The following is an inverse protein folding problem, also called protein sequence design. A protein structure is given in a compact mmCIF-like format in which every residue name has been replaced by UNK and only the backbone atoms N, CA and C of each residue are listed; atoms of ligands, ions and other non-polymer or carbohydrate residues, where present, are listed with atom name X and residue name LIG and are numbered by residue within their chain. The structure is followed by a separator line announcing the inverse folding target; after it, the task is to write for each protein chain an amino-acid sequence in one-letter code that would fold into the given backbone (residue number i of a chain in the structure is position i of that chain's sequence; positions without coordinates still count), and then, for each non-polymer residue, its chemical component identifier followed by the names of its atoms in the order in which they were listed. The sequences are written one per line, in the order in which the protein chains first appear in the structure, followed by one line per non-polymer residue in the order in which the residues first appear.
data_IF_974103228990
#
_entry.id   IF_974103228990
#
_cell.length_a   1.000
_cell.length_b   1.000
_cell.length_c   1.000
_cell.angle_alpha   90.00
_cell.angle_beta   90.00
_cell.angle_gamma   90.00
#
_symmetry.space_group_name_H-M   'P 1'
#
loop_
_entity.id
_entity.type
_entity.pdbx_description
1 polymer ?
#
# COMPACT_ATOMS: atom_id res chain seq x y z
N UNK A 1 2.18 2.01 29.38
CA UNK A 1 2.16 2.11 28.12
C UNK A 1 3.03 1.32 27.42
N UNK A 2 2.39 0.60 26.09
CA UNK A 2 3.32 0.32 25.19
C UNK A 2 4.27 0.72 24.63
N UNK A 3 5.51 0.25 24.67
CA UNK A 3 6.85 0.59 23.89
C UNK A 3 6.80 -0.47 22.90
N UNK A 4 6.67 0.04 21.94
CA UNK A 4 7.25 -1.51 20.70
C UNK A 4 8.68 -0.44 20.38
N UNK A 5 9.78 -1.30 19.89
CA UNK A 5 11.10 -0.38 19.02
C UNK A 5 11.53 -1.68 18.54
N UNK A 6 12.67 -1.14 17.52
CA UNK A 6 13.51 -2.35 16.52
C UNK A 6 14.64 -1.78 17.60
N UNK A 7 15.31 -3.61 17.68
CA UNK A 7 16.95 -3.55 17.87
C UNK A 7 17.24 -4.49 17.25
N UNK A 8 18.07 -3.60 16.09
CA UNK A 8 18.75 -4.32 15.09
C UNK A 8 17.87 -4.77 13.68
N UNK A 9 17.35 -5.81 13.29
CA UNK A 9 16.24 -6.61 12.79
C UNK A 9 15.29 -6.94 13.32
N UNK A 10 15.29 -6.83 14.69
CA UNK A 10 14.67 -7.69 15.64
C UNK A 10 13.57 -6.55 16.52
N UNK A 11 12.20 -6.38 16.25
CA UNK A 11 10.96 -5.89 17.22
C UNK A 11 11.07 -6.42 18.61
N UNK A 12 10.82 -5.60 19.86
CA UNK A 12 11.22 -5.70 20.98
C UNK A 12 10.02 -4.79 21.34
N UNK A 13 9.15 -5.91 22.22
CA UNK A 13 8.08 -5.17 22.86
C UNK A 13 8.33 -5.20 24.39
N UNK A 14 8.21 -4.01 25.20
CA UNK A 14 7.79 -4.25 26.93
C UNK A 14 7.08 -5.05 27.45
N UNK A 15 6.22 -5.50 26.49
CA UNK A 15 4.94 -6.45 26.61
C UNK A 15 5.39 -7.78 25.93
N UNK A 16 7.04 -7.96 26.07
CA UNK A 16 7.08 -9.38 25.54
C UNK A 16 6.35 -10.80 25.66
N UNK A 17 5.74 -10.46 26.53
CA UNK A 17 4.59 -11.69 26.98
C UNK A 17 3.08 -11.72 26.08
N UNK A 18 3.10 -10.64 25.25
CA UNK A 18 1.78 -10.89 24.90
C UNK A 18 2.23 -9.88 23.24
N UNK A 19 2.69 -9.02 23.24
CA UNK A 19 3.32 -8.49 21.71
C UNK A 19 3.75 -9.90 20.84
N UNK A 20 2.84 -9.89 19.77
CA UNK A 20 2.87 -10.83 18.23
C UNK A 20 3.69 -10.69 17.73
N UNK A 21 4.47 -9.48 17.76
CA UNK A 21 6.07 -8.95 17.15
C UNK A 21 6.86 -8.92 17.81
N UNK A 22 7.55 -9.47 19.12
CA UNK A 22 8.03 -9.33 19.99
C UNK A 22 9.43 -10.76 19.65
N UNK A 23 10.03 -10.48 19.27
CA UNK A 23 11.08 -11.69 18.25
C UNK A 23 10.91 -11.66 16.74
N UNK A 24 9.64 -10.92 15.93
CA UNK A 24 9.91 -10.79 14.53
C UNK A 24 11.33 -10.29 13.47
N UNK A 25 11.75 -10.81 12.90
CA UNK A 25 12.72 -9.98 12.12
C UNK A 25 12.03 -9.13 11.01
N UNK A 26 12.64 -7.93 11.36
CA UNK A 26 12.33 -6.83 10.01
C UNK A 26 13.37 -6.86 8.51
N UNK A 27 14.19 -7.91 8.93
CA UNK A 27 14.82 -8.02 7.48
C UNK A 27 14.49 -8.24 6.28
N UNK A 28 13.07 -8.48 6.21
CA UNK A 28 12.21 -8.46 4.68
C UNK A 28 11.32 -6.89 4.30
N UNK A 29 11.82 -5.60 5.50
CA UNK A 29 11.19 -4.58 5.54
C UNK A 29 12.15 -3.84 5.62
N UNK A 30 12.88 -3.07 4.29
CA UNK A 30 13.77 -2.49 4.20
C UNK A 30 13.44 -0.62 4.27
N UNK A 31 12.29 -0.25 4.25
CA UNK A 31 12.15 1.34 4.84
C UNK A 31 11.32 1.00 6.20
N UNK A 32 11.92 2.09 6.78
CA UNK A 32 12.02 2.63 7.75
C UNK A 32 9.87 3.28 8.01
N UNK A 33 9.14 3.40 7.19
CA UNK A 33 7.95 4.09 6.59
C UNK A 33 7.06 2.94 7.15
N UNK A 34 7.31 1.29 6.56
CA UNK A 34 6.82 0.28 6.26
C UNK A 34 6.24 -0.30 7.48
N UNK A 35 8.14 -0.42 8.35
CA UNK A 35 8.44 -0.54 9.68
C UNK A 35 7.04 0.15 10.88
N UNK A 36 6.69 1.53 10.43
CA UNK A 36 5.99 1.69 11.34
C UNK A 36 4.84 1.30 11.50
N UNK A 37 4.51 0.95 10.67
CA UNK A 37 2.44 0.71 10.47
C UNK A 37 2.65 -0.74 11.57
N UNK A 38 3.86 -1.74 11.28
CA UNK A 38 3.59 -2.74 12.01
C UNK A 38 3.61 -2.62 13.53
N UNK A 39 4.07 -1.82 13.81
CA UNK A 39 4.18 -1.37 15.29
C UNK A 39 2.34 -0.93 15.60
N UNK A 40 2.01 -0.10 14.33
CA UNK A 40 0.70 0.30 14.55
C UNK A 40 -0.24 -0.66 14.93
N UNK A 41 -0.09 -1.64 13.80
CA UNK A 41 -1.01 -2.49 13.93
C UNK A 41 -1.17 -3.83 15.30
N UNK A 42 0.34 -4.18 15.82
CA UNK A 42 0.52 -4.08 17.03
C UNK A 42 -0.47 -3.85 18.30
N UNK A 43 -0.12 -2.86 18.50
CA UNK A 43 -0.93 -1.44 18.99
C UNK A 43 -2.51 -1.77 19.16
N UNK A 44 -2.87 -1.61 18.19
CA UNK A 44 -4.13 -1.98 17.95
C UNK A 44 -4.70 -3.16 18.27
N UNK A 45 -3.95 -3.99 17.63
CA UNK A 45 -4.05 -5.70 18.41
C UNK A 45 -4.00 -5.78 19.63
N UNK A 46 -3.15 -5.30 20.31
CA UNK A 46 -3.08 -5.10 21.94
C UNK A 46 -4.43 -3.68 22.56
N UNK A 47 -4.95 -3.44 21.53
CA UNK A 47 -6.50 -2.88 22.54
C UNK A 47 -6.22 -1.20 22.19
N UNK A 48 -5.19 -0.69 21.51
CA UNK A 48 -4.94 0.89 21.33
C UNK A 48 -6.35 1.29 20.06
N UNK A 49 -7.37 1.92 20.73
CA UNK A 49 -8.15 2.42 20.29
C UNK A 49 -8.15 3.76 19.20
N UNK A 50 -6.76 4.91 19.81
CA UNK A 50 -6.14 6.05 19.19
C UNK A 50 -4.43 5.53 19.17
N UNK A 51 -3.88 6.01 17.69
CA UNK A 51 -2.67 6.03 17.77
C UNK A 51 -2.11 7.48 16.94
N UNK A 52 -0.95 7.85 17.67
CA UNK A 52 -0.37 9.32 17.00
C UNK A 52 0.63 9.06 16.33
N UNK A 53 1.05 9.27 15.35
CA UNK A 53 2.45 9.06 14.77
C UNK A 53 2.68 9.79 14.51
N UNK A 54 4.23 10.40 14.96
CA UNK A 54 5.28 11.69 14.89
C UNK A 54 6.04 11.80 14.20
N UNK A 55 5.72 12.05 12.65
CA UNK A 55 6.72 11.81 11.67
C UNK A 55 7.07 13.26 10.73
N UNK A 56 7.99 13.72 9.82
CA UNK A 56 8.31 14.76 9.40
C UNK A 56 8.10 13.92 8.13
N UNK A 57 8.16 13.06 7.75
CA UNK A 57 7.81 12.48 6.28
C UNK A 57 6.34 12.58 5.85
N UNK A 58 6.62 13.03 4.60
CA UNK A 58 5.26 13.06 3.92
C UNK A 58 4.29 11.71 3.45
N UNK A 59 4.83 10.96 3.17
CA UNK A 59 4.95 9.47 2.73
C UNK A 59 4.00 8.63 3.67
N UNK A 60 4.48 8.59 5.51
CA UNK A 60 3.53 8.11 6.28
C UNK A 60 2.00 8.54 6.70
N UNK A 61 1.84 9.62 5.45
CA UNK A 61 0.38 10.52 5.93
C UNK A 61 -0.06 9.69 4.84
N UNK A 62 0.15 9.55 3.29
CA UNK A 62 -0.14 8.71 2.42
C UNK A 62 -0.53 7.60 3.40
N UNK A 63 0.53 6.81 3.62
CA UNK A 63 0.25 5.07 3.90
C UNK A 63 -0.42 5.17 5.21
N UNK A 64 -0.52 6.00 5.83
CA UNK A 64 -1.58 6.09 7.31
C UNK A 64 -3.08 6.00 6.33
N UNK A 65 -3.19 7.11 6.03
CA UNK A 65 -4.63 6.82 5.19
C UNK A 65 -5.45 5.61 4.58
N UNK A 66 -3.59 5.01 3.68
CA UNK A 66 -3.94 3.74 2.69
C UNK A 66 -4.69 2.75 3.81
N UNK A 67 -4.53 2.50 4.85
CA UNK A 67 -4.26 1.30 5.95
C UNK A 67 -5.36 1.52 7.15
N UNK A 68 -5.80 2.63 7.23
CA UNK A 68 -6.60 2.98 8.11
C UNK A 68 -8.17 2.17 8.30
N UNK A 69 -8.63 2.30 6.87
CA UNK A 69 -9.81 0.96 7.10
C UNK A 69 -9.50 -0.69 7.44
N UNK A 70 -8.37 -0.97 7.27
CA UNK A 70 -7.65 -2.05 7.59
C UNK A 70 -7.42 -2.25 8.96
N UNK A 71 -6.83 -1.17 9.70
CA UNK A 71 -6.65 -1.21 10.95
C UNK A 71 -7.87 -0.89 11.82
N UNK A 72 -9.18 -0.50 11.37
CA UNK A 72 -10.62 -0.02 12.21
C UNK A 72 -10.77 -1.67 12.14
N UNK A 73 -10.63 -1.99 11.20
CA UNK A 73 -11.35 -3.58 11.07
C UNK A 73 -10.87 -4.31 12.24
N UNK A 74 -9.52 -3.65 12.92
CA UNK A 74 -8.38 -4.20 14.10
C UNK A 74 -9.11 -3.40 15.02
N UNK A 75 -9.82 -2.99 15.13
CA UNK A 75 -10.34 -2.01 16.40
C UNK A 75 -10.24 -0.55 16.69
N UNK A 76 -9.33 -0.16 15.48
CA UNK A 76 -8.52 0.88 15.93
C UNK A 76 -9.67 2.25 15.54
N UNK A 77 -9.80 3.31 15.99
CA UNK A 77 -10.64 4.68 15.69
C UNK A 77 -9.93 5.47 15.39
N UNK A 78 -9.62 5.87 15.99
CA UNK A 78 -8.73 7.24 15.71
C UNK A 78 -7.03 6.64 15.20
N UNK A 79 -6.58 7.50 13.91
CA UNK A 79 -5.43 7.72 13.45
C UNK A 79 -4.93 9.12 12.91
N UNK A 80 -3.83 9.52 13.72
CA UNK A 80 -3.07 10.72 13.43
C UNK A 80 -1.40 11.01 13.23
N UNK A 81 -1.88 11.94 12.69
CA UNK A 81 -0.06 12.11 11.82
C UNK A 81 0.00 13.51 12.52
N UNK A 82 0.93 13.82 13.51
CA UNK A 82 1.95 14.82 13.93
C UNK A 82 2.69 15.08 12.82
N UNK A 83 2.92 16.24 12.27
CA UNK A 83 3.86 16.41 10.79
C UNK A 83 4.35 17.70 11.51
N UNK A 84 5.90 17.98 11.96
CA UNK A 84 6.68 19.19 12.10
C UNK A 84 7.34 19.19 11.32
N UNK A 85 7.26 20.70 10.94
CA UNK A 85 8.32 21.95 10.23
C UNK A 85 8.89 22.92 10.82
N UNK A 86 9.82 23.18 11.04
CA UNK A 86 10.31 23.99 12.32
C UNK A 86 9.71 24.09 13.93
N UNK A 87 9.20 25.23 13.97
CA UNK A 87 8.15 25.26 15.21
C UNK A 87 6.60 25.04 14.99
N UNK A 88 6.23 24.73 13.40
CA UNK A 88 4.90 24.57 13.38
C UNK A 88 4.62 23.01 13.84
N UNK A 89 3.33 22.98 14.58
CA UNK A 89 3.03 21.32 14.91
C UNK A 89 1.49 21.01 13.74
N UNK A 90 1.33 19.79 12.34
CA UNK A 90 -0.04 19.91 12.29
C UNK A 90 -0.28 18.47 12.36
N UNK A 91 -1.39 18.60 12.68
CA UNK A 91 -1.91 17.51 13.46
C UNK A 91 -2.71 16.88 12.51
N UNK A 92 -2.79 15.80 11.23
CA UNK A 92 -3.61 15.26 10.45
C UNK A 92 -4.46 14.08 10.62
N UNK A 93 -5.45 13.99 10.36
CA UNK A 93 -6.66 13.38 10.95
C UNK A 93 -7.12 12.22 9.64
N UNK A 94 -6.07 11.31 10.08
CA UNK A 94 -5.69 10.03 8.46
C UNK A 94 -6.86 9.33 8.53
N UNK A 95 -7.32 8.92 9.64
CA UNK A 95 -8.62 8.41 9.87
C UNK A 95 -9.90 9.21 9.11
N UNK A 96 -10.20 10.12 9.64
CA UNK A 96 -11.47 11.29 8.54
C UNK A 96 -11.41 11.47 7.17
N UNK A 97 -9.93 11.22 7.13
CA UNK A 97 -9.88 11.64 5.51
C UNK A 97 -10.27 10.13 4.70
N UNK A 98 -9.43 8.81 5.03
CA UNK A 98 -10.00 7.43 4.88
C UNK A 98 -11.30 7.53 4.59
N UNK A 99 -11.53 7.48 6.05
CA UNK A 99 -13.72 7.83 5.91
C UNK A 99 -14.38 8.54 4.92
N UNK A 100 -13.51 9.90 4.43
CA UNK A 100 -14.24 10.92 3.61
C UNK A 100 -13.97 9.79 2.07
N UNK A 101 -12.86 8.97 1.51
CA UNK A 101 -12.15 8.40 0.15
C UNK A 101 -12.96 7.81 0.21
N UNK A 102 -13.55 6.44 1.30
CA UNK A 102 -14.01 5.57 1.48
C UNK A 102 -12.72 4.30 1.43
N UNK A 103 -12.78 3.18 1.44
CA UNK A 103 -12.02 1.68 1.22
C UNK A 103 -11.12 1.70 0.10
N UNK A 104 -11.79 1.64 -1.12
CA UNK A 104 -11.29 1.62 -2.87
C UNK A 104 -10.21 2.38 -2.85
N UNK A 105 -10.69 3.77 -2.37
CA UNK A 105 -9.85 5.41 -2.82
C UNK A 105 -8.99 5.46 -1.97
N UNK A 106 -9.19 5.03 -0.65
CA UNK A 106 -8.00 5.05 0.46
C UNK A 106 -6.97 4.28 0.43
N UNK A 107 -7.62 3.20 -0.56
CA UNK A 107 -6.11 2.21 -0.24
C UNK A 107 -5.37 1.95 -1.46
N UNK A 108 -6.34 2.88 -2.86
CA UNK A 108 -5.42 3.13 -3.38
C UNK A 108 -4.69 4.38 -3.85
N UNK A 109 -4.74 5.27 -2.99
CA UNK A 109 -3.97 6.20 -2.62
C UNK A 109 -2.13 5.51 -2.28
N UNK A 110 -2.10 4.96 -2.21
CA UNK A 110 -1.10 4.35 -1.69
C UNK A 110 0.21 3.88 -3.10
N UNK A 111 -0.41 3.27 -4.06
CA UNK A 111 0.01 3.24 -5.62
C UNK A 111 -0.46 3.97 -6.59
N UNK A 112 -1.41 5.34 -6.19
CA UNK A 112 -1.49 6.45 -6.79
C UNK A 112 -0.19 7.66 -6.34
N UNK A 113 -0.16 7.55 -5.53
CA UNK A 113 1.12 8.01 -4.58
C UNK A 113 2.79 8.18 -5.13
N UNK A 114 2.69 6.80 -5.11
CA UNK A 114 3.99 5.80 -5.70
C UNK A 114 4.19 6.16 -7.13
N UNK A 115 2.90 6.03 -8.18
CA UNK A 115 3.22 6.06 -9.56
C UNK A 115 3.00 7.56 -9.95
N UNK A 116 2.50 8.39 -9.30
CA UNK A 116 2.59 9.94 -9.20
C UNK A 116 3.99 10.79 -9.19
N UNK A 117 4.83 9.62 -8.24
CA UNK A 117 6.72 10.16 -8.04
C UNK A 117 6.07 10.56 -6.51
N UNK A 118 7.19 10.07 -6.31
CA UNK A 118 7.82 9.98 -4.20
C UNK A 118 9.20 10.46 -4.18
N UNK A 119 9.50 9.88 -3.03
CA UNK A 119 10.97 9.89 -2.83
C UNK A 119 11.94 8.97 -3.88
N UNK A 120 11.58 8.03 -4.27
CA UNK A 120 12.57 6.96 -4.91
C UNK A 120 11.48 6.55 -6.27
N UNK A 121 10.51 7.49 -6.68
CA UNK A 121 9.82 7.16 -7.86
C UNK A 121 9.91 8.23 -8.87
N UNK A 122 10.34 7.92 -9.75
CA UNK A 122 10.53 9.84 -10.72
C UNK A 122 8.70 10.54 -10.69
N UNK A 123 8.83 11.92 -10.94
CA UNK A 123 6.98 12.88 -11.16
C UNK A 123 7.32 12.66 -12.28
N UNK A 124 6.11 12.80 -12.91
CA UNK A 124 5.56 13.03 -14.23
C UNK A 124 6.24 14.78 -14.51
N UNK A 125 7.11 14.91 -15.73
CA UNK A 125 7.51 16.40 -15.82
C UNK A 125 6.90 17.45 -16.07
N UNK A 126 6.61 18.66 -15.16
CA UNK A 126 5.66 19.09 -15.14
C UNK A 126 4.07 19.30 -14.58
N UNK A 127 4.27 18.33 -13.88
CA UNK A 127 2.71 17.48 -13.19
C UNK A 127 2.82 17.34 -11.72
N UNK A 128 2.08 17.93 -11.12
CA UNK A 128 2.29 18.04 -9.74
C UNK A 128 1.24 16.88 -9.27
N UNK A 129 1.36 16.60 -7.75
CA UNK A 129 0.32 16.08 -7.19
C UNK A 129 -0.86 16.62 -7.04
N UNK A 130 -1.43 17.46 -7.09
CA UNK A 130 -2.69 18.53 -7.70
C UNK A 130 -3.43 18.19 -8.76
N UNK A 131 -2.08 18.57 -9.87
CA UNK A 131 -3.09 18.07 -11.24
C UNK A 131 -3.04 16.34 -11.70
N UNK A 132 -2.26 15.87 -10.90
CA UNK A 132 -2.67 13.95 -10.66
C UNK A 132 -3.79 13.84 -10.27
N UNK A 133 -4.23 14.50 -8.85
CA UNK A 133 -5.00 14.18 -8.43
C UNK A 133 -6.85 14.57 -8.72
N UNK A 134 -6.46 15.78 -9.52
CA UNK A 134 -7.68 15.94 -10.43
C UNK A 134 -7.91 15.15 -12.09
N UNK A 135 -6.72 14.65 -12.34
CA UNK A 135 -6.61 13.40 -13.68
C UNK A 135 -7.39 12.16 -13.04
N UNK A 136 -7.13 12.27 -11.74
CA UNK A 136 -7.99 10.60 -10.92
C UNK A 136 -9.44 10.98 -10.46
N UNK A 137 -10.22 10.96 -11.65
CA UNK A 137 -11.70 10.55 -11.61
C UNK A 137 -12.13 9.67 -10.50
N UNK A 138 -12.98 10.42 -9.65
CA UNK A 138 -13.89 8.94 -8.81
C UNK A 138 -14.45 8.09 -9.12
N UNK A 139 -15.19 8.86 -10.55
CA UNK A 139 -16.22 7.43 -11.05
C UNK A 139 -15.35 6.79 -11.73
N UNK A 140 -14.06 6.94 -12.38
CA UNK A 140 -13.44 5.69 -12.78
C UNK A 140 -13.23 4.38 -11.85
N UNK A 141 -13.70 3.62 -12.08
CA UNK A 141 -13.59 2.51 -11.05
C UNK A 141 -12.42 1.48 -11.33
N UNK A 142 -12.32 1.46 -12.94
CA UNK A 142 -11.15 1.13 -13.33
C UNK A 142 -9.59 1.13 -13.00
N UNK A 143 -9.52 2.71 -12.95
CA UNK A 143 -8.72 3.71 -12.34
C UNK A 143 -8.16 3.37 -11.14
N UNK A 144 -9.19 3.51 -10.10
CA UNK A 144 -9.27 3.04 -8.49
C UNK A 144 -8.66 1.83 -8.68
N UNK A 145 -9.24 1.11 -9.47
CA UNK A 145 -8.74 -0.37 -9.03
C UNK A 145 -7.38 -0.43 -9.73
N UNK A 146 -6.77 -0.09 -10.64
CA UNK A 146 -5.31 -0.36 -11.32
C UNK A 146 -4.69 0.44 -9.96
N UNK A 147 -4.57 1.35 -9.63
CA UNK A 147 -3.74 2.29 -8.47
C UNK A 147 -4.13 1.33 -7.19
N UNK A 148 -5.16 0.89 -7.07
CA UNK A 148 -5.07 -0.42 -5.96
C UNK A 148 -4.64 -1.50 -5.81
N UNK A 149 -4.49 -1.91 -7.44
CA UNK A 149 -3.34 -3.12 -7.57
C UNK A 149 -2.09 -2.57 -7.68
N UNK A 150 -1.23 -1.33 -7.90
CA UNK A 150 -0.29 -1.08 -7.97
C UNK A 150 0.05 -0.83 -6.34
N UNK A 151 -0.62 -0.75 -5.71
CA UNK A 151 -0.63 -0.50 -4.29
C UNK A 151 -0.45 -2.00 -3.40
N UNK A 152 -0.80 -2.77 -4.40
CA UNK A 152 -0.73 -4.61 -3.43
C UNK A 152 0.71 -4.97 -3.61
N UNK A 153 1.28 -6.05 -2.73
CA UNK A 153 2.48 -6.32 -2.64
C UNK A 153 2.71 -6.98 -3.71
N UNK A 154 3.26 -6.95 -5.27
CA UNK A 154 4.11 -7.03 -5.91
C UNK A 154 5.43 -6.35 -6.55
N UNK A 155 6.04 -6.74 -7.02
CA UNK A 155 7.51 -6.40 -7.77
C UNK A 155 6.95 -5.94 -9.42
N UNK A 156 6.42 -6.89 -10.27
CA UNK A 156 5.48 -7.00 -11.25
C UNK A 156 4.10 -7.14 -11.18
N UNK A 157 3.84 -5.62 -11.50
CA UNK A 157 2.29 -5.29 -11.70
C UNK A 157 1.59 -5.73 -12.96
N UNK A 158 0.27 -6.67 -13.06
CA UNK A 158 -0.02 -7.26 -13.62
C UNK A 158 -0.02 -6.24 -15.69
N UNK A 159 -0.43 -7.01 -16.45
CA UNK A 159 0.10 -6.57 -17.59
C UNK A 159 -1.65 -5.77 -17.71
N UNK A 160 -2.35 -6.08 -17.41
CA UNK A 160 -4.07 -5.41 -18.10
C UNK A 160 -4.10 -3.99 -17.31
N UNK A 161 -3.28 -3.70 -16.66
CA UNK A 161 -3.54 -2.58 -15.55
C UNK A 161 -2.98 -1.41 -16.35
N UNK A 162 -1.33 -1.68 -17.78
CA UNK A 162 -0.98 -0.55 -17.93
C UNK A 162 -1.85 0.13 -18.86
N UNK A 163 -2.53 -0.27 -19.74
CA UNK A 163 -3.80 0.33 -20.30
C UNK A 163 -4.75 1.44 -19.80
N UNK A 164 -4.98 1.58 -18.52
CA UNK A 164 -5.57 2.28 -17.97
C UNK A 164 -4.61 3.05 -16.87
N UNK A 165 -3.91 2.67 -16.58
CA UNK A 165 -2.82 4.12 -16.18
C UNK A 165 -1.99 4.44 -17.48
N UNK A 166 -2.16 4.06 -18.43
CA UNK A 166 -1.51 5.19 -19.84
C UNK A 166 -3.16 6.29 -19.92
N UNK A 167 -3.91 5.58 -20.26
CA UNK A 167 -5.21 6.88 -20.27
C UNK A 167 -4.84 7.71 -19.06
N UNK A 168 -4.74 7.41 -17.63
CA UNK A 168 -4.56 8.35 -16.86
C UNK A 168 -3.20 9.81 -17.06
N UNK A 169 -2.83 8.45 -17.84
CA UNK A 169 -1.17 9.53 -18.27
C UNK A 169 -1.89 10.68 -19.42
N UNK A 170 -1.92 10.06 -20.28
CA UNK A 170 -3.20 10.77 -21.11
C UNK A 170 -3.73 12.19 -20.52
N UNK A 171 -4.50 11.51 -19.71
CA UNK A 171 -5.55 12.70 -18.66
C UNK A 171 -4.66 13.38 -18.02
N UNK A 172 -3.36 13.41 -17.24
CA UNK A 172 -2.43 14.08 -16.89
C UNK A 172 -2.17 14.89 -17.92
N UNK A 173 -1.80 15.05 -19.29
CA UNK A 173 -1.04 15.72 -19.97
C UNK A 173 -2.18 16.32 -20.74
N UNK A 174 -4.00 16.64 -20.33
CA UNK A 174 -5.26 17.04 -21.00
C UNK A 174 -4.39 16.72 -22.45
N UNK A 175 -4.57 15.59 -23.08
CA UNK A 175 -4.31 15.04 -24.50
C UNK A 175 -5.21 14.23 -24.65
N UNK A 176 -6.34 14.36 -23.58
CA UNK A 176 -7.99 13.56 -24.44
C UNK A 176 -8.29 14.13 -25.61
N UNK A 177 -8.74 13.74 -26.80
CA UNK A 177 -8.97 11.72 -26.55
C UNK A 177 -8.48 10.78 -26.76
N UNK A 178 -6.99 11.01 -27.19
CA UNK A 178 -6.06 9.84 -27.04
C UNK A 178 -6.24 9.03 -25.88
N UNK A 179 -6.30 7.72 -26.71
CA UNK A 179 -5.84 6.42 -26.09
C UNK A 179 -4.76 5.83 -25.54
N UNK A 180 -3.71 6.44 -26.04
CA UNK A 180 -2.28 5.66 -25.53
C UNK A 180 -1.43 7.34 -25.48
N UNK A 181 -0.23 6.93 -24.66
CA UNK A 181 1.12 8.60 -24.31
C UNK A 181 1.85 8.08 -26.39
N UNK A 182 1.77 7.31 -27.04
CA UNK A 182 2.30 7.29 -28.36
C UNK A 182 1.21 8.70 -29.29
N UNK A 183 -0.04 8.23 -29.33
CA UNK A 183 -0.71 9.74 -29.50
C UNK A 183 -0.90 10.76 -28.70
N UNK A 184 -0.88 11.02 -27.72
CA UNK A 184 -0.97 11.69 -26.65
C UNK A 184 0.66 12.71 -26.98
N UNK A 185 2.10 11.84 -27.27
CA UNK A 185 3.19 12.79 -27.69
C UNK A 185 2.85 13.03 -29.18
N UNK A 186 2.36 12.65 -29.96
CA UNK A 186 2.03 12.76 -31.39
C UNK A 186 1.57 14.36 -31.23
N UNK A 187 0.16 13.85 -30.79
CA UNK A 187 -0.55 15.47 -30.98
C UNK A 187 -0.22 16.40 -30.30
N UNK A 188 0.63 16.63 -28.84
CA UNK A 188 1.03 17.44 -28.08
C UNK A 188 2.26 17.93 -29.10
N UNK A 189 2.90 17.37 -29.66
CA UNK A 189 4.55 18.09 -30.56
C UNK A 189 4.48 18.19 -31.48
N UNK A 190 3.02 17.67 -32.52
CA UNK A 190 2.59 17.79 -34.29
C UNK A 190 1.69 18.88 -33.86
N UNK A 191 1.15 19.28 -33.47
CA UNK A 191 -0.49 20.00 -33.64
C UNK A 191 -0.19 21.05 -32.16
N UNK A 192 0.29 20.62 -31.10
CA UNK A 192 0.50 21.92 -30.01
C UNK A 192 1.53 22.75 -30.15
N UNK A 193 2.65 22.00 -31.05
CA UNK A 193 3.93 23.00 -30.83
C UNK A 193 4.50 22.43 -29.35
N UNK A 194 4.46 21.64 -28.69
CA UNK A 194 5.06 21.36 -27.41
C UNK A 194 6.40 20.59 -27.53
N UNK A 195 7.25 21.09 -26.47
CA UNK A 195 8.81 20.68 -26.57
C UNK A 195 8.40 19.31 -25.62
N UNK A 196 10.02 17.98 -26.30
CA UNK A 196 9.80 17.30 -25.96
C UNK A 196 9.86 16.63 -24.25
N UNK A 197 10.38 18.08 -23.75
CA UNK A 197 10.10 18.06 -22.39
C UNK A 197 8.57 18.12 -21.58
N UNK A 198 7.87 18.63 -22.35
CA UNK A 198 6.36 18.68 -21.91
C UNK A 198 5.45 17.58 -22.61
N UNK A 199 5.69 16.60 -23.03
CA UNK A 199 5.16 15.62 -23.52
C UNK A 199 5.06 14.72 -22.82
N UNK A 200 4.27 13.70 -22.34
CA UNK A 200 4.31 12.15 -21.71
C UNK A 200 5.50 11.82 -22.03
N UNK A 201 5.68 10.64 -21.36
CA UNK A 201 6.70 9.58 -21.48
C UNK A 201 6.71 8.63 -22.91
N UNK A 202 7.38 8.10 -22.97
CA UNK A 202 7.35 6.72 -23.97
C UNK A 202 6.34 5.37 -23.75
N UNK A 203 5.67 4.99 -24.14
CA UNK A 203 5.00 3.43 -23.15
C UNK A 203 6.10 2.64 -22.68
N UNK A 204 7.29 2.63 -23.78
CA UNK A 204 8.29 1.77 -23.04
C UNK A 204 8.88 2.30 -21.51
N UNK A 205 9.26 3.47 -21.42
CA UNK A 205 9.12 4.00 -19.93
C UNK A 205 8.02 4.13 -19.06
N UNK A 206 6.91 4.29 -19.29
CA UNK A 206 6.00 4.26 -18.79
C UNK A 206 5.70 2.53 -17.89
N UNK A 207 6.10 1.81 -18.95
CA UNK A 207 5.93 0.05 -18.06
C UNK A 207 7.42 0.07 -16.90
N UNK A 208 8.01 0.66 -17.50
CA UNK A 208 9.66 0.62 -16.25
C UNK A 208 8.91 1.65 -15.18
N UNK A 209 8.09 2.67 -15.39
CA UNK A 209 8.01 3.16 -14.62
C UNK A 209 6.81 2.89 -13.84
N UNK A 210 5.81 2.24 -14.14
CA UNK A 210 4.89 1.41 -13.30
C UNK A 210 5.19 0.55 -12.72
N UNK A 211 6.07 -0.58 -13.01
CA UNK A 211 7.31 -1.38 -11.98
C UNK A 211 7.60 -0.40 -11.19
N UNK A 212 8.38 0.32 -11.37
CA UNK A 212 9.21 1.13 -10.23
C UNK A 212 8.20 1.21 -9.35
N UNK A 213 7.24 2.15 -9.40
CA UNK A 213 5.53 2.37 -8.33
C UNK A 213 5.30 1.38 -8.05
N UNK A 214 4.95 0.27 -8.80
CA UNK A 214 4.90 -1.28 -7.97
C UNK A 214 5.49 -1.31 -6.64
N UNK A 215 7.02 -1.92 -7.09
CA UNK A 215 8.27 -1.80 -6.26
C UNK A 215 7.39 -0.74 -4.96
N UNK A 216 7.74 0.67 -4.96
CA UNK A 216 8.06 1.18 -3.66
C UNK A 216 6.48 1.03 -3.12
N UNK A 217 5.23 1.22 -4.26
CA UNK A 217 3.75 1.56 -3.40
C UNK A 217 3.26 -0.24 -3.04
N UNK A 218 3.91 -0.73 -3.56
CA UNK A 218 3.23 -2.02 -3.47
C UNK A 218 4.38 -2.86 -2.85
N UNK A 219 5.56 -3.37 -2.92
CA UNK A 219 6.09 -3.85 -2.50
C UNK A 219 7.09 -3.72 -0.97
N UNK A 220 7.12 -2.62 -1.04
CA UNK A 220 8.07 -1.71 0.27
C UNK A 220 7.24 -1.60 1.02
N UNK A 221 6.30 -0.40 0.46
CA UNK A 221 4.89 0.14 1.60
C UNK A 221 3.66 -0.61 1.50
N UNK A 222 3.61 -1.56 1.02
CA UNK A 222 2.36 -2.95 0.96
C UNK A 222 2.47 -4.23 1.67
N UNK A 223 3.94 -4.47 1.92
CA UNK A 223 4.63 -6.36 1.99
C UNK A 223 3.70 -6.14 3.65
N UNK A 224 3.86 -5.31 4.63
CA UNK A 224 3.60 -5.71 5.83
C UNK A 224 2.41 -6.25 6.43
N UNK A 225 1.42 -6.41 5.19
CA UNK A 225 0.68 -7.35 5.43
C UNK A 225 0.53 -8.99 5.18
N UNK A 226 1.36 -9.13 4.29
CA UNK A 226 1.52 -10.69 3.66
C UNK A 226 2.35 -11.31 4.92
N UNK A 227 3.28 -10.15 5.74
CA UNK A 227 4.23 -11.56 6.71
C UNK A 227 3.24 -12.07 7.82
N UNK A 228 2.48 -11.33 7.96
CA UNK A 228 1.31 -11.66 8.88
C UNK A 228 0.52 -13.17 8.49
N UNK A 229 -0.25 -12.74 7.38
CA UNK A 229 -1.17 -13.82 6.77
C UNK A 229 -0.75 -15.16 6.66
N UNK A 230 0.45 -15.23 6.43
CA UNK A 230 1.42 -16.51 6.24
C UNK A 230 2.10 -17.40 7.67
N UNK A 231 2.17 -16.16 8.93
CA UNK A 231 2.30 -17.10 10.24
C UNK A 231 1.15 -17.24 10.99
N UNK A 232 -0.51 -16.40 10.90
CA UNK A 232 -1.54 -17.55 11.50
C UNK A 232 -1.59 -18.47 10.89
N UNK A 233 -1.06 -19.08 9.67
CA UNK A 233 -1.67 -20.48 9.23
C UNK A 233 -0.63 -20.91 9.96
N UNK A 234 0.47 -20.84 10.65
CA UNK A 234 1.19 -21.77 11.07
C UNK A 234 1.11 -22.65 13.02
N UNK A 235 -0.17 -21.73 13.31
CA UNK A 235 -0.12 -21.70 14.91
C UNK A 235 -1.42 -23.28 14.94
N UNK A 236 -1.29 -23.83 14.50
CA UNK A 236 -2.31 -24.95 14.20
C UNK A 236 -1.34 -26.11 13.70
N UNK A 237 -1.04 -26.93 15.00
CA UNK A 237 -0.11 -28.08 15.03
C UNK A 237 -0.64 -29.29 13.79
N UNK A 238 0.09 -29.92 12.61
CA UNK A 238 0.26 -30.54 11.81
C UNK A 238 1.20 -30.60 10.71
N UNK A 239 1.91 -31.07 10.63
CA UNK A 239 3.17 -31.80 9.28
C UNK A 239 2.56 -32.18 8.53
N UNK A 240 2.96 -31.29 7.25
CA UNK A 240 2.36 -31.60 6.34
C UNK A 240 3.57 -31.34 5.60
N UNK A 241 4.13 -32.75 4.67
CA UNK A 241 5.12 -33.25 3.40
C UNK A 241 4.24 -32.96 2.37
N UNK A 242 4.93 -32.47 1.04
CA UNK A 242 4.59 -32.28 -0.18
C UNK A 242 4.18 -33.62 -0.67
N UNK A 243 3.45 -34.37 -0.94
CA UNK A 243 3.60 -35.81 -1.91
C UNK A 243 2.57 -35.02 -2.93
N UNK A 244 2.65 -35.56 -4.27
CA UNK A 244 2.33 -35.23 -5.59
C UNK A 244 0.87 -35.78 -5.73
N UNK A 245 -0.03 -35.07 -6.20
CA UNK A 245 -0.48 -35.24 -7.20
C UNK A 245 -2.05 -35.59 -6.69
N UNK A 246 -3.20 -35.05 -7.22
CA UNK A 246 -4.87 -35.49 -7.28
C UNK A 246 -5.44 -35.62 -6.11
N UNK A 247 -6.51 -35.18 -6.45
CA UNK A 247 -7.86 -35.03 -5.31
C UNK A 247 -8.53 -36.46 -4.73
N UNK A 248 -8.90 -36.37 -3.50
CA UNK A 248 -10.16 -37.03 -2.85
C UNK A 248 -10.52 -36.19 -1.65
N UNK A 249 -11.90 -36.20 -1.65
CA UNK A 249 -12.39 -35.56 -0.03
C UNK A 249 -12.93 -36.84 0.81
N UNK A 250 -12.81 -36.77 2.27
CA UNK A 250 -13.47 -37.47 2.76
C UNK A 250 -13.58 -36.88 4.47
N UNK A 251 -14.94 -37.30 4.77
CA UNK A 251 -15.22 -36.65 6.21
C UNK A 251 -14.62 -36.45 7.26
N UNK A 252 -14.75 -36.19 8.63
CA UNK A 252 -14.25 -36.23 9.96
C UNK A 252 -15.03 -37.46 10.36
N UNK A 253 -13.87 -38.12 11.24
CA UNK A 253 -14.51 -39.00 12.49
C UNK A 253 -14.69 -38.39 13.28
N UNK A 254 -16.21 -38.65 13.92
CA UNK A 254 -16.98 -38.50 14.95
C UNK A 254 -16.04 -39.10 16.64
N UNK A 255 -15.79 -38.26 17.83
CA UNK A 255 -15.81 -38.66 19.04
C UNK A 255 -16.43 -39.82 19.74
N UNK A 256 -15.69 -40.77 19.70
CA UNK A 256 -16.44 -41.91 20.35
C UNK A 256 -15.87 -41.91 22.00
N UNK A 257 -16.51 -41.49 23.14
CA UNK A 257 -16.47 -41.85 24.63
C UNK A 257 -16.99 -43.27 24.74
N UNK A 258 -16.51 -43.94 25.58
CA UNK A 258 -17.10 -44.98 26.84
C UNK A 258 -16.06 -45.46 27.28
N UNK A 259 -16.27 -45.16 28.53
CA UNK A 259 -16.59 -45.59 30.01
C UNK A 259 -16.55 -47.05 30.26
N UNK A 260 -16.01 -47.17 31.18
CA UNK A 260 -16.04 -48.59 32.00
C UNK A 260 -15.80 -49.76 31.63
N UNK A 261 -14.80 -50.97 32.24
CA UNK A 261 -14.33 -51.03 33.52
C UNK A 261 -13.47 -51.65 33.93
#
# INVERSE_FOLDING_TARGET
MQVVTNVKDIIRSNLSQNSALNGISCAGMEEADGRLFLHVQDMVQHGAKCVLIRCSDTDIVVIAISYYHHLHKLGLKELWVQYSVGTSKRFISAHSIAQKLGDDRACALRGFHAFTGCDSVSFFNGKGKASAWTAWDPTDEQMTRAFKILGMPSKDPPDHILPVLERFVVALYKAEPCQSVGEARQQLFTAEGKPLLFIPCTFGALKQHTRRASYQGGQIWGSWNVGMMFRRRLVGGGRWRMASGSLIGQQSPTSGKHAGT
#
